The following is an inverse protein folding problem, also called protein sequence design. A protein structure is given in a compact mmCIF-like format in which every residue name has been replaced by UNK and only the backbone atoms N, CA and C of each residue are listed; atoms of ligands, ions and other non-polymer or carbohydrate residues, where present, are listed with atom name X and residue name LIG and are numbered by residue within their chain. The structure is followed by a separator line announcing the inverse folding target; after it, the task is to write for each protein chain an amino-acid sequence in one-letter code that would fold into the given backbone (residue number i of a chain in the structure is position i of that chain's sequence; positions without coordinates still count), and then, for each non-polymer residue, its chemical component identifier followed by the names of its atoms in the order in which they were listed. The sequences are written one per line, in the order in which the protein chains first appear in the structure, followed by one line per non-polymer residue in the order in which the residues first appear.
data_IF_260267709933
#
_entry.id   IF_260267709933
#
_cell.length_a   1.000
_cell.length_b   1.000
_cell.length_c   1.000
_cell.angle_alpha   90.00
_cell.angle_beta   90.00
_cell.angle_gamma   90.00
#
_symmetry.space_group_name_H-M   'P 1'
#
loop_
_entity.id
_entity.type
_entity.pdbx_description
1 polymer ?
#
# COMPACT_ATOMS: atom_id res chain seq x y z
N UNK A 1 9.08 9.68 26.88
CA UNK A 1 7.98 9.43 28.49
C UNK A 1 7.14 9.51 28.92
N UNK A 2 6.33 8.30 29.19
CA UNK A 2 4.96 8.23 29.15
C UNK A 2 4.61 8.74 30.43
N UNK A 3 3.94 9.62 30.83
CA UNK A 3 3.37 9.59 31.72
C UNK A 3 2.14 9.07 32.47
N UNK A 4 2.31 8.15 33.87
CA UNK A 4 1.20 7.33 33.83
C UNK A 4 0.97 8.10 34.76
N UNK A 5 -0.21 7.31 34.73
CA UNK A 5 -1.91 7.23 35.61
C UNK A 5 -1.73 7.98 37.13
N UNK A 6 -2.10 9.10 37.54
CA UNK A 6 -2.42 9.24 38.82
C UNK A 6 -3.14 8.08 39.53
N UNK A 7 -3.25 8.11 40.83
CA UNK A 7 -3.59 6.92 41.65
C UNK A 7 -5.41 7.38 41.93
N UNK A 8 -6.46 6.89 41.64
CA UNK A 8 -7.62 7.45 41.61
C UNK A 8 -7.95 6.34 43.44
N UNK A 9 -7.09 5.99 44.30
CA UNK A 9 -7.53 5.42 45.38
C UNK A 9 -6.98 6.73 46.56
N UNK A 10 -5.93 7.55 46.35
CA UNK A 10 -5.55 8.50 46.75
C UNK A 10 -6.22 9.33 47.08
N UNK A 11 -6.87 9.84 46.07
CA UNK A 11 -8.21 10.96 45.54
C UNK A 11 -9.80 10.63 46.43
N UNK A 12 -9.82 9.40 46.50
CA UNK A 12 -11.13 9.03 47.86
C UNK A 12 -10.56 9.10 49.02
N UNK A 13 -9.43 8.74 49.90
CA UNK A 13 -9.38 8.64 50.83
C UNK A 13 -8.78 10.33 51.26
N UNK A 14 -8.73 11.48 50.36
CA UNK A 14 -8.87 12.78 51.30
C UNK A 14 -10.28 13.30 51.48
N UNK A 15 -11.48 12.74 50.51
CA UNK A 15 -12.98 12.81 51.17
C UNK A 15 -13.51 12.27 52.19
N UNK A 16 -12.74 11.05 52.62
CA UNK A 16 -13.49 10.27 53.79
C UNK A 16 -13.07 11.12 55.00
N UNK A 17 -12.22 11.82 54.84
CA UNK A 17 -11.08 11.66 56.21
C UNK A 17 -11.84 13.31 56.91
N UNK A 18 -12.66 14.15 56.65
CA UNK A 18 -12.89 14.55 57.94
C UNK A 18 -14.43 14.70 58.35
N UNK A 19 -13.85 14.32 59.90
CA UNK A 19 -14.38 13.77 60.78
C UNK A 19 -15.33 14.84 61.56
N UNK A 20 -15.97 14.99 61.91
CA UNK A 20 -16.87 15.76 63.32
C UNK A 20 -15.98 15.76 64.75
N UNK A 21 -16.06 16.33 65.35
CA UNK A 21 -16.77 15.80 67.34
C UNK A 21 -17.66 16.68 67.36
N UNK A 22 -18.52 16.64 68.90
CA UNK A 22 -19.64 16.44 69.62
C UNK A 22 -19.04 17.55 70.23
N UNK A 23 -20.19 17.88 71.69
CA UNK A 23 -20.85 18.58 71.81
C UNK A 23 -20.63 19.59 73.24
N UNK A 24 -21.02 20.51 73.55
CA UNK A 24 -20.65 21.26 75.38
C UNK A 24 -21.80 21.89 75.54
N UNK A 25 -22.88 21.07 76.74
CA UNK A 25 -23.91 21.50 77.07
C UNK A 25 -23.78 22.57 78.16
N UNK A 26 -24.52 23.58 78.80
CA UNK A 26 -24.90 24.50 79.64
C UNK A 26 -25.84 24.66 80.49
N UNK A 27 -26.35 24.29 81.38
CA UNK A 27 -27.99 24.39 82.29
C UNK A 27 -28.21 26.10 82.74
N UNK A 28 -29.29 26.25 82.53
CA UNK A 28 -30.39 25.99 83.77
C UNK A 28 -31.08 27.42 84.08
N UNK A 29 -32.20 27.40 84.81
CA UNK A 29 -32.93 26.77 84.93
C UNK A 29 -34.57 27.55 84.77
N UNK A 30 -35.94 26.52 84.98
CA UNK A 30 -36.94 27.23 85.33
C UNK A 30 -37.60 28.16 85.34
N UNK A 31 -38.99 28.38 84.94
CA UNK A 31 -39.98 28.87 85.67
C UNK A 31 -41.51 28.67 84.72
N UNK A 32 -42.58 28.15 85.58
CA UNK A 32 -43.59 27.75 84.57
C UNK A 32 -44.85 29.36 84.94
N UNK A 33 -45.34 29.18 83.60
CA UNK A 33 -46.48 29.89 83.47
C UNK A 33 -47.65 29.16 82.98
N UNK A 34 -48.83 28.69 83.04
CA UNK A 34 -49.35 27.82 82.36
C UNK A 34 -50.73 28.93 82.32
N UNK A 35 -50.84 29.53 81.95
CA UNK A 35 -52.45 30.01 81.12
C UNK A 35 -52.49 31.23 80.09
N UNK A 36 -51.50 31.65 79.40
CA UNK A 36 -50.78 32.34 78.55
C UNK A 36 -50.73 32.23 77.07
N UNK A 37 -50.16 30.41 77.29
CA UNK A 37 -49.68 29.69 76.18
C UNK A 37 -50.41 29.10 75.09
N UNK A 38 -51.77 28.76 75.91
CA UNK A 38 -52.43 28.02 74.70
C UNK A 38 -53.10 29.46 74.09
N UNK A 39 -53.34 30.21 73.96
CA UNK A 39 -53.89 31.63 73.19
C UNK A 39 -52.81 31.74 72.26
N UNK A 40 -51.71 31.51 72.82
CA UNK A 40 -50.31 32.33 71.88
C UNK A 40 -50.03 30.76 71.03
N UNK A 41 -50.17 29.77 71.32
CA UNK A 41 -50.23 28.65 70.16
C UNK A 41 -51.27 28.24 69.51
N UNK A 42 -52.66 28.48 69.89
CA UNK A 42 -53.21 28.71 68.93
C UNK A 42 -53.67 29.48 67.66
N UNK A 43 -52.93 30.82 68.15
CA UNK A 43 -52.72 31.72 67.19
C UNK A 43 -51.97 31.87 66.12
N UNK A 44 -50.36 31.27 66.73
CA UNK A 44 -49.52 30.61 65.92
C UNK A 44 -50.29 29.76 64.85
N UNK A 45 -50.85 28.52 65.39
CA UNK A 45 -51.18 27.31 64.91
C UNK A 45 -52.07 28.15 63.38
N UNK A 46 -53.22 28.54 63.77
CA UNK A 46 -53.63 29.40 62.85
C UNK A 46 -53.62 30.07 61.93
N UNK A 47 -51.97 31.08 61.71
CA UNK A 47 -51.19 31.55 60.96
C UNK A 47 -50.18 30.65 60.22
N UNK A 48 -50.34 29.20 61.12
CA UNK A 48 -49.29 28.00 59.85
C UNK A 48 -50.56 27.42 58.95
N UNK A 49 -51.53 27.36 59.65
CA UNK A 49 -53.11 26.69 58.80
C UNK A 49 -53.42 27.52 57.50
N UNK A 50 -53.19 29.29 57.72
CA UNK A 50 -53.79 30.14 56.87
C UNK A 50 -52.70 30.56 55.95
N UNK A 51 -51.12 30.19 56.06
CA UNK A 51 -50.25 29.74 55.52
C UNK A 51 -50.47 28.97 54.34
N UNK A 52 -50.35 27.45 54.74
CA UNK A 52 -50.58 26.11 54.42
C UNK A 52 -51.41 26.42 53.08
N UNK A 53 -52.80 26.87 53.55
CA UNK A 53 -54.27 26.93 52.33
C UNK A 53 -53.61 27.89 51.31
N UNK A 54 -53.12 29.03 51.76
CA UNK A 54 -52.72 30.67 51.02
C UNK A 54 -51.51 30.14 50.14
N UNK A 55 -50.30 29.78 50.73
CA UNK A 55 -49.19 29.31 50.11
C UNK A 55 -49.47 27.85 49.11
N UNK A 56 -49.61 26.52 49.81
CA UNK A 56 -49.47 25.41 49.23
C UNK A 56 -50.91 25.02 48.24
N UNK A 57 -51.84 25.62 48.61
CA UNK A 57 -53.25 24.79 48.47
C UNK A 57 -53.96 25.90 47.14
N UNK A 58 -53.62 26.93 47.60
CA UNK A 58 -53.87 27.86 46.35
C UNK A 58 -52.75 28.48 45.66
N UNK A 59 -51.71 28.42 45.99
CA UNK A 59 -50.59 29.04 45.39
C UNK A 59 -49.65 28.19 44.85
N UNK A 60 -48.90 28.08 43.95
CA UNK A 60 -47.88 27.11 43.14
C UNK A 60 -47.11 27.06 43.23
N UNK A 61 -46.56 26.34 44.53
CA UNK A 61 -45.51 25.74 45.23
C UNK A 61 -44.82 24.86 43.97
N UNK A 62 -45.43 24.45 42.88
CA UNK A 62 -44.24 23.16 42.46
C UNK A 62 -43.59 24.20 41.37
N UNK A 63 -44.43 25.21 40.92
CA UNK A 63 -43.15 26.39 40.01
C UNK A 63 -42.19 26.69 40.71
N UNK A 64 -42.06 26.93 42.02
CA UNK A 64 -40.80 27.15 42.55
C UNK A 64 -39.60 25.90 42.77
N UNK A 65 -40.71 24.62 42.69
CA UNK A 65 -39.29 23.70 42.75
C UNK A 65 -38.91 23.43 41.27
N UNK A 66 -39.83 23.72 39.97
CA UNK A 66 -39.23 23.52 39.27
C UNK A 66 -38.58 24.06 38.55
N UNK A 67 -38.29 25.68 39.20
CA UNK A 67 -37.31 26.56 38.97
C UNK A 67 -35.78 26.04 39.79
N UNK A 68 -36.06 25.42 41.26
CA UNK A 68 -35.31 25.06 41.87
C UNK A 68 -35.51 23.85 42.56
N UNK A 69 -34.66 22.85 42.43
CA UNK A 69 -35.15 21.51 43.09
C UNK A 69 -34.70 21.02 44.52
N UNK A 70 -34.05 22.28 45.37
CA UNK A 70 -33.70 22.39 46.32
C UNK A 70 -34.82 23.03 47.11
N UNK A 71 -35.59 23.67 46.50
CA UNK A 71 -36.45 24.82 47.29
C UNK A 71 -37.71 23.28 47.51
N UNK A 72 -37.62 22.37 47.06
CA UNK A 72 -38.23 21.37 48.33
C UNK A 72 -38.47 21.08 49.41
N UNK A 73 -36.93 21.41 50.06
CA UNK A 73 -36.68 21.11 50.86
C UNK A 73 -36.73 22.41 51.72
N UNK A 74 -37.28 23.40 51.40
CA UNK A 74 -37.82 24.57 52.03
C UNK A 74 -38.86 24.35 52.28
N UNK A 75 -39.86 24.19 51.21
CA UNK A 75 -41.26 23.77 51.24
C UNK A 75 -41.74 22.28 52.50
N UNK A 76 -40.64 21.79 52.36
CA UNK A 76 -41.13 20.30 53.65
C UNK A 76 -40.70 20.59 54.44
N UNK A 77 -39.84 21.50 54.92
CA UNK A 77 -39.56 22.14 56.51
C UNK A 77 -40.34 22.82 56.75
N UNK A 78 -41.47 23.83 56.22
CA UNK A 78 -42.30 24.26 56.86
C UNK A 78 -43.55 23.47 57.17
N UNK A 79 -43.94 22.39 56.27
CA UNK A 79 -44.57 21.34 56.38
C UNK A 79 -44.42 20.38 57.32
N UNK A 80 -43.39 20.09 57.93
CA UNK A 80 -42.79 19.16 58.85
C UNK A 80 -43.28 20.47 60.40
N UNK A 81 -43.68 21.42 60.39
CA UNK A 81 -44.11 22.39 61.53
C UNK A 81 -45.08 22.12 62.07
N UNK A 82 -46.31 21.50 60.90
CA UNK A 82 -47.53 21.26 60.66
C UNK A 82 -47.73 20.17 61.50
N UNK A 83 -46.81 18.96 61.78
CA UNK A 83 -46.80 18.13 62.55
C UNK A 83 -46.98 18.25 63.94
N UNK A 84 -47.99 18.58 64.45
CA UNK A 84 -48.16 19.04 65.69
C UNK A 84 -49.93 18.93 66.31
N UNK A 85 -49.69 18.25 67.54
CA UNK A 85 -50.83 17.69 68.43
C UNK A 85 -52.60 18.97 67.78
N UNK A 86 -52.13 20.19 67.57
CA UNK A 86 -52.98 21.25 67.49
C UNK A 86 -53.85 20.70 65.58
N UNK A 87 -52.84 20.37 64.62
CA UNK A 87 -53.32 20.26 63.58
C UNK A 87 -54.17 19.25 63.17
N UNK A 88 -55.97 19.65 63.06
CA UNK A 88 -56.42 18.59 62.81
C UNK A 88 -56.12 17.51 61.95
N UNK A 89 -56.50 16.22 62.01
CA UNK A 89 -56.09 15.32 61.26
C UNK A 89 -56.55 15.09 59.67
N UNK A 90 -57.61 15.81 58.95
CA UNK A 90 -57.62 15.86 57.78
C UNK A 90 -56.43 16.73 57.45
N UNK A 91 -56.41 18.20 57.84
CA UNK A 91 -55.36 18.71 57.38
C UNK A 91 -53.91 18.37 57.28
N UNK A 92 -53.65 17.53 58.25
CA UNK A 92 -52.32 16.51 58.61
C UNK A 92 -52.21 15.40 57.25
N UNK A 93 -53.15 15.21 56.95
CA UNK A 93 -53.32 14.07 55.65
C UNK A 93 -53.48 14.66 54.48
N UNK A 94 -53.42 15.89 54.42
CA UNK A 94 -53.20 17.01 53.21
C UNK A 94 -51.58 17.20 53.05
N UNK A 95 -51.12 17.46 54.23
CA UNK A 95 -49.71 17.82 54.34
C UNK A 95 -48.60 16.96 54.28
N UNK A 96 -49.14 15.57 54.55
CA UNK A 96 -48.58 14.32 54.29
C UNK A 96 -48.34 14.18 52.91
N UNK A 97 -49.40 14.42 52.05
CA UNK A 97 -49.61 14.13 50.59
C UNK A 97 -48.73 14.87 50.00
N UNK A 98 -48.81 16.12 50.80
CA UNK A 98 -48.11 17.31 49.96
C UNK A 98 -46.86 17.35 49.78
N UNK A 99 -46.16 16.56 51.03
CA UNK A 99 -44.76 16.28 51.39
C UNK A 99 -44.37 15.31 50.30
N UNK A 100 -45.02 14.28 49.87
CA UNK A 100 -44.79 13.29 48.91
C UNK A 100 -44.80 13.29 47.61
N UNK A 101 -45.85 14.47 47.47
CA UNK A 101 -46.03 15.27 46.02
C UNK A 101 -44.77 16.01 45.27
N UNK A 102 -43.90 16.69 47.01
CA UNK A 102 -42.68 17.56 46.73
C UNK A 102 -41.32 16.81 46.40
N UNK A 103 -41.62 15.84 47.13
CA UNK A 103 -40.32 14.68 46.77
C UNK A 103 -40.21 14.03 45.61
N UNK A 104 -41.37 13.77 45.71
CA UNK A 104 -41.64 12.94 44.05
C UNK A 104 -40.95 14.15 42.44
N UNK A 105 -42.12 15.12 43.02
CA UNK A 105 -41.88 16.14 42.08
C UNK A 105 -40.19 16.76 41.49
N UNK A 106 -39.70 16.88 42.72
CA UNK A 106 -38.54 17.08 43.17
C UNK A 106 -37.22 15.90 42.19
N UNK A 107 -37.66 14.98 42.30
CA UNK A 107 -37.17 14.04 41.61
C UNK A 107 -36.79 14.04 40.29
N UNK A 108 -38.47 14.20 40.07
CA UNK A 108 -38.87 14.25 38.40
C UNK A 108 -37.69 15.44 37.83
N UNK A 109 -37.97 16.24 38.87
CA UNK A 109 -37.47 18.10 37.63
C UNK A 109 -36.08 17.54 37.45
N UNK A 110 -35.48 17.05 38.59
CA UNK A 110 -34.06 16.91 39.00
C UNK A 110 -33.78 15.68 37.16
N UNK A 111 -34.05 14.89 37.39
CA UNK A 111 -34.17 13.95 36.68
C UNK A 111 -34.67 14.29 34.58
N UNK A 112 -35.44 14.99 34.79
CA UNK A 112 -35.94 15.99 33.01
C UNK A 112 -34.52 16.55 32.93
N UNK A 113 -34.15 17.35 34.09
CA UNK A 113 -32.80 18.41 33.81
C UNK A 113 -31.76 17.51 32.85
N UNK A 114 -31.47 16.81 33.76
CA UNK A 114 -30.29 15.54 33.42
C UNK A 114 -30.50 15.10 32.54
N UNK A 115 -31.60 14.96 32.33
CA UNK A 115 -31.38 14.02 31.25
C UNK A 115 -31.67 14.55 29.58
N UNK A 116 -32.30 15.98 29.76
CA UNK A 116 -32.24 17.01 28.60
C UNK A 116 -30.83 17.40 28.46
N UNK A 117 -30.13 17.88 29.38
CA UNK A 117 -28.55 18.21 29.43
C UNK A 117 -27.93 16.53 28.29
N UNK A 118 -28.30 15.73 29.01
CA UNK A 118 -28.11 14.07 28.44
C UNK A 118 -27.81 13.93 26.91
N UNK A 119 -29.10 14.26 26.39
CA UNK A 119 -30.11 14.88 25.10
C UNK A 119 -29.01 15.50 24.08
N UNK A 120 -28.73 16.89 24.70
CA UNK A 120 -28.29 17.92 24.22
C UNK A 120 -26.68 17.02 23.57
N UNK A 121 -26.12 17.41 24.62
CA UNK A 121 -24.74 16.48 24.75
C UNK A 121 -24.50 15.37 23.90
N UNK A 122 -25.54 14.27 23.61
CA UNK A 122 -25.65 13.19 22.65
C UNK A 122 -26.09 13.48 21.34
N UNK A 123 -26.60 14.74 21.20
CA UNK A 123 -27.12 15.35 19.93
C UNK A 123 -25.77 16.15 18.95
N UNK A 124 -25.14 17.04 19.99
CA UNK A 124 -23.91 17.26 19.52
C UNK A 124 -23.07 16.35 19.19
N UNK A 125 -22.41 15.35 20.17
CA UNK A 125 -21.85 14.04 19.40
C UNK A 125 -22.55 13.73 18.27
N UNK A 126 -23.38 13.74 18.08
CA UNK A 126 -23.81 12.89 16.96
C UNK A 126 -23.54 13.49 15.50
N UNK A 127 -24.05 14.79 15.60
CA UNK A 127 -23.58 16.08 14.70
C UNK A 127 -22.26 15.53 14.37
N UNK A 128 -21.13 15.53 15.09
CA UNK A 128 -19.93 15.75 15.07
C UNK A 128 -19.31 14.85 14.56
N UNK A 129 -19.95 13.62 14.66
CA UNK A 129 -19.74 12.34 14.58
C UNK A 129 -19.59 11.68 12.86
N UNK A 130 -21.07 12.42 12.70
CA UNK A 130 -21.46 12.22 11.07
C UNK A 130 -21.05 13.21 10.22
N UNK A 131 -20.53 14.32 10.78
CA UNK A 131 -19.74 15.27 9.66
C UNK A 131 -18.15 14.95 9.59
N UNK A 132 -17.37 13.92 10.28
CA UNK A 132 -16.37 13.21 10.22
C UNK A 132 -16.86 12.21 9.54
N UNK A 133 -17.54 11.32 9.73
CA UNK A 133 -17.88 10.48 8.65
C UNK A 133 -17.82 10.50 7.26
N UNK A 134 -18.70 11.73 6.91
CA UNK A 134 -18.94 12.50 5.48
C UNK A 134 -17.79 13.02 4.79
N UNK A 135 -16.74 13.62 5.56
CA UNK A 135 -15.56 14.23 5.38
C UNK A 135 -14.85 12.61 5.16
N UNK A 136 -14.84 11.73 5.72
CA UNK A 136 -14.19 10.31 5.57
C UNK A 136 -14.60 9.66 4.14
N UNK A 137 -15.66 10.02 3.61
CA UNK A 137 -16.47 9.10 2.41
C UNK A 137 -15.73 10.11 1.67
N UNK A 138 -15.95 11.20 1.34
CA UNK A 138 -15.78 12.39 0.56
C UNK A 138 -14.30 12.07 0.40
N UNK A 139 -13.27 11.91 0.89
CA UNK A 139 -11.88 11.22 0.94
C UNK A 139 -11.32 10.06 0.43
N UNK A 140 -12.65 9.10 0.64
CA UNK A 140 -12.56 7.73 -0.37
C UNK A 140 -12.55 7.73 -1.31
N UNK A 141 -14.05 8.93 -1.78
CA UNK A 141 -14.36 9.10 -3.35
C UNK A 141 -13.14 9.66 -4.11
N UNK A 142 -12.42 10.64 -3.58
CA UNK A 142 -11.27 11.33 -4.30
C UNK A 142 -10.11 10.22 -4.70
N UNK A 143 -9.90 9.33 -3.61
CA UNK A 143 -8.78 8.56 -3.62
C UNK A 143 -9.43 7.24 -5.14
N UNK A 144 -10.49 7.08 -5.01
CA UNK A 144 -10.98 5.99 -5.70
C UNK A 144 -10.88 6.53 -7.36
N UNK A 145 -11.28 8.11 -6.99
CA UNK A 145 -10.83 8.76 -8.56
C UNK A 145 -9.80 9.01 -8.69
N UNK A 146 -8.36 9.26 -8.12
CA UNK A 146 -7.20 9.09 -8.82
C UNK A 146 -6.87 8.15 -9.17
N UNK A 147 -7.12 6.51 -8.45
CA UNK A 147 -6.86 5.72 -8.83
C UNK A 147 -7.33 4.89 -9.79
N UNK A 148 -8.48 5.74 -10.36
CA UNK A 148 -9.25 5.26 -11.68
C UNK A 148 -8.13 6.06 -12.72
N UNK A 149 -7.63 6.81 -12.69
CA UNK A 149 -6.72 7.85 -13.66
C UNK A 149 -5.35 7.24 -13.71
N UNK A 150 -5.35 6.62 -14.70
CA UNK A 150 -3.39 5.85 -14.55
C UNK A 150 -2.77 7.42 -14.21
N UNK A 151 -1.77 7.66 -13.45
CA UNK A 151 -0.93 8.86 -13.39
C UNK A 151 -0.25 9.06 -14.70
N UNK A 152 -0.10 9.84 -14.70
CA UNK A 152 0.96 10.62 -16.22
C UNK A 152 1.80 9.67 -16.15
N UNK A 153 2.76 9.41 -15.42
CA UNK A 153 3.60 8.19 -14.81
C UNK A 153 3.58 7.14 -15.70
N UNK A 154 2.57 6.50 -15.53
CA UNK A 154 1.90 5.36 -15.64
C UNK A 154 2.43 5.16 -17.43
N UNK A 155 1.14 6.44 -17.60
CA UNK A 155 0.75 6.35 -18.63
C UNK A 155 2.59 6.63 -19.86
N UNK A 156 2.76 7.54 -19.68
CA UNK A 156 4.60 7.47 -20.10
C UNK A 156 5.44 6.28 -20.16
N UNK A 157 4.82 5.78 -18.74
CA UNK A 157 6.07 3.97 -18.95
C UNK A 157 5.10 3.33 -20.38
N UNK A 158 3.85 2.76 -20.42
CA UNK A 158 3.16 2.29 -21.27
C UNK A 158 3.66 2.85 -21.98
N UNK A 159 3.35 4.23 -22.63
CA UNK A 159 4.04 4.50 -23.99
C UNK A 159 5.17 4.09 -24.84
N UNK A 160 6.48 4.30 -23.55
CA UNK A 160 7.49 4.14 -23.73
C UNK A 160 7.80 2.38 -23.77
N UNK A 161 7.16 1.82 -23.20
CA UNK A 161 6.95 0.24 -23.37
C UNK A 161 6.45 -0.33 -24.70
N UNK A 162 5.39 0.40 -25.30
CA UNK A 162 5.25 0.35 -26.31
C UNK A 162 5.96 0.29 -27.57
N UNK A 163 6.37 1.64 -27.62
CA UNK A 163 7.68 2.25 -28.61
C UNK A 163 8.64 0.97 -28.50
N UNK A 164 9.19 0.69 -27.33
CA UNK A 164 10.39 -0.03 -27.39
C UNK A 164 10.03 -1.49 -27.68
N UNK A 165 9.03 -1.81 -27.62
CA UNK A 165 8.33 -3.34 -28.14
C UNK A 165 8.70 -3.12 -29.97
N UNK A 166 7.54 -1.99 -30.36
CA UNK A 166 7.94 -1.96 -31.76
C UNK A 166 9.19 -1.80 -32.23
N UNK A 167 10.22 -1.34 -31.76
CA UNK A 167 11.53 -1.13 -31.70
C UNK A 167 12.66 -2.25 -32.06
N UNK A 168 12.23 -3.14 -31.11
CA UNK A 168 12.59 -4.55 -30.85
C UNK A 168 11.88 -5.32 -32.17
N UNK A 169 10.68 -5.63 -32.34
CA UNK A 169 9.87 -6.20 -33.59
C UNK A 169 10.91 -5.76 -35.03
N UNK A 170 11.10 -4.31 -35.08
CA UNK A 170 11.83 -3.74 -36.00
C UNK A 170 13.31 -4.12 -36.54
N UNK A 171 13.81 -4.25 -35.59
CA UNK A 171 15.04 -4.85 -35.03
C UNK A 171 15.50 -6.54 -35.66
N UNK A 172 14.04 -7.16 -34.90
CA UNK A 172 14.02 -8.71 -35.44
C UNK A 172 13.65 -8.99 -36.84
N UNK A 173 13.09 -7.89 -37.29
CA UNK A 173 12.87 -8.03 -39.31
C UNK A 173 14.07 -7.98 -39.86
N UNK A 174 15.07 -6.65 -39.36
CA UNK A 174 16.05 -6.68 -40.11
C UNK A 174 16.94 -7.57 -39.76
N UNK A 175 17.08 -8.57 -38.67
CA UNK A 175 18.18 -9.35 -38.19
C UNK A 175 17.82 -10.60 -39.89
N UNK A 176 16.50 -11.26 -39.60
CA UNK A 176 16.02 -11.98 -40.41
C UNK A 176 16.66 -11.28 -41.83
N UNK A 177 16.29 -10.82 -42.05
CA UNK A 177 16.98 -10.24 -43.48
C UNK A 177 18.19 -10.24 -44.03
N UNK A 178 18.94 -9.84 -42.56
CA UNK A 178 20.33 -10.21 -43.21
C UNK A 178 21.04 -11.09 -43.06
N UNK A 179 19.82 -12.17 -42.07
CA UNK A 179 20.71 -13.76 -42.03
C UNK A 179 20.15 -14.50 -43.66
N UNK A 180 19.14 -13.89 -44.20
CA UNK A 180 18.78 -14.48 -45.64
C UNK A 180 19.54 -14.46 -46.74
N UNK A 181 20.23 -12.76 -46.29
CA UNK A 181 20.94 -12.58 -47.75
C UNK A 181 22.39 -13.35 -47.44
N UNK A 182 23.04 -13.42 -45.64
CA UNK A 182 23.95 -14.23 -45.53
C UNK A 182 23.80 -15.63 -46.26
N UNK A 183 22.82 -16.40 -46.16
CA UNK A 183 22.83 -17.14 -46.46
C UNK A 183 22.75 -17.54 -47.85
N UNK A 184 22.46 -16.71 -48.65
CA UNK A 184 22.17 -16.51 -50.53
C UNK A 184 23.36 -16.17 -50.81
N UNK A 185 24.83 -15.72 -50.21
CA UNK A 185 25.63 -15.05 -50.45
C UNK A 185 26.35 -16.54 -50.28
N UNK A 186 26.54 -17.39 -48.91
CA UNK A 186 27.35 -18.03 -48.75
C UNK A 186 26.89 -19.22 -50.31
N UNK A 187 25.98 -19.25 -50.04
CA UNK A 187 25.48 -20.17 -51.76
C UNK A 187 25.90 -19.69 -53.05
N UNK A 188 25.87 -19.01 -53.33
CA UNK A 188 26.96 -17.97 -54.15
C UNK A 188 28.41 -18.07 -54.39
N UNK A 189 29.05 -17.85 -53.36
CA UNK A 189 30.44 -18.35 -52.93
C UNK A 189 30.64 -19.76 -53.19
N UNK A 190 29.86 -20.83 -52.70
CA UNK A 190 29.75 -22.15 -53.04
C UNK A 190 29.88 -22.79 -54.40
N UNK A 191 28.93 -22.02 -55.21
CA UNK A 191 28.79 -22.02 -56.52
C UNK A 191 30.30 -22.12 -57.59
N UNK A 192 30.85 -20.62 -56.93
CA UNK A 192 32.05 -19.98 -57.31
C UNK A 192 33.16 -20.64 -57.09
N UNK A 193 33.33 -21.14 -56.28
CA UNK A 193 34.28 -22.53 -55.78
C UNK A 193 34.37 -23.75 -56.26
N UNK A 194 33.32 -24.10 -56.62
CA UNK A 194 33.34 -25.72 -57.10
C UNK A 194 33.48 -24.94 -58.41
N UNK A 195 32.80 -24.10 -59.54
CA UNK A 195 33.43 -24.08 -60.49
C UNK A 195 34.69 -23.78 -60.83
N UNK A 196 35.01 -22.83 -60.16
CA UNK A 196 36.85 -22.70 -59.92
C UNK A 196 37.64 -23.80 -59.84
N UNK A 197 36.90 -24.49 -58.78
CA UNK A 197 37.64 -26.13 -58.63
C UNK A 197 37.79 -26.81 -59.79
N UNK A 198 36.42 -27.13 -60.73
CA UNK A 198 36.34 -27.81 -61.71
C UNK A 198 36.60 -26.84 -63.05
N UNK A 199 36.80 -25.83 -63.09
CA UNK A 199 38.10 -25.59 -64.60
C UNK A 199 39.45 -25.66 -63.81
N UNK A 200 39.90 -25.19 -62.90
CA UNK A 200 41.35 -25.23 -62.94
C UNK A 200 41.57 -27.09 -62.92
N UNK A 201 40.87 -27.56 -62.08
CA UNK A 201 41.42 -29.10 -62.62
C UNK A 201 41.01 -30.10 -64.03
N UNK A 202 40.17 -29.15 -65.02
CA UNK A 202 40.39 -29.27 -65.94
C UNK A 202 41.46 -28.74 -67.09
N UNK A 203 42.00 -27.93 -66.48
CA UNK A 203 43.28 -26.89 -67.00
C UNK A 203 44.19 -27.58 -66.72
N UNK A 204 44.27 -28.47 -65.90
CA UNK A 204 45.20 -29.44 -64.98
C UNK A 204 45.73 -30.43 -65.90
N UNK A 205 44.49 -31.44 -66.41
CA UNK A 205 44.03 -32.70 -66.85
C UNK A 205 44.45 -32.13 -68.44
N UNK A 206 44.18 -30.64 -69.23
CA UNK A 206 44.89 -30.68 -70.60
C UNK A 206 46.09 -30.42 -70.29
N UNK A 207 46.93 -29.69 -69.47
CA UNK A 207 48.10 -29.35 -69.73
C UNK A 207 49.01 -30.77 -68.92
N UNK A 208 48.36 -31.64 -68.03
CA UNK A 208 49.25 -33.33 -68.15
C UNK A 208 49.22 -33.83 -69.29
N UNK A 209 48.06 -33.95 -69.95
CA UNK A 209 47.67 -34.64 -71.56
C UNK A 209 49.00 -34.38 -72.37
N UNK A 210 48.79 -32.56 -72.42
CA UNK A 210 49.81 -32.50 -73.63
C UNK A 210 51.25 -32.33 -73.07
N UNK A 211 51.69 -32.27 -71.81
CA UNK A 211 53.16 -32.81 -71.36
C UNK A 211 53.07 -34.04 -71.50
N UNK A 212 52.43 -35.22 -71.44
CA UNK A 212 52.58 -36.85 -71.30
C UNK A 212 53.00 -36.75 -72.93
N UNK A 213 52.22 -36.33 -74.03
CA UNK A 213 51.90 -36.18 -75.23
C UNK A 213 53.65 -36.33 -76.04
N UNK A 214 53.88 -34.88 -75.00
CA UNK A 214 55.39 -33.89 -75.60
C UNK A 214 56.56 -35.24 -74.91
N UNK A 215 56.59 -35.47 -73.74
CA UNK A 215 57.38 -36.67 -73.18
C UNK A 215 57.30 -38.02 -74.05
N UNK A 216 56.01 -38.11 -74.25
CA UNK A 216 56.45 -39.93 -75.18
C UNK A 216 57.08 -39.60 -76.31
N UNK A 217 57.07 -38.62 -77.27
CA UNK A 217 57.50 -38.09 -78.38
C UNK A 217 59.17 -37.97 -78.23
N UNK A 218 59.45 -37.31 -76.94
CA UNK A 218 60.93 -36.73 -77.07
C UNK A 218 61.34 -38.52 -76.44
N UNK A 219 60.92 -39.65 -76.18
CA UNK A 219 61.46 -40.75 -75.27
C UNK A 219 62.09 -41.20 -76.66
N UNK A 220 60.50 -41.15 -77.43
CA UNK A 220 61.03 -42.04 -78.96
C UNK A 220 62.15 -41.31 -80.07
N UNK A 221 62.61 -39.88 -80.34
CA UNK A 221 63.72 -39.06 -80.41
C UNK A 221 64.92 -39.52 -80.42
N UNK A 222 64.50 -39.68 -78.53
CA UNK A 222 65.86 -40.14 -77.69
C UNK A 222 66.68 -41.71 -77.71
N UNK A 223 65.84 -42.40 -78.47
CA UNK A 223 66.01 -44.01 -78.84
C UNK A 223 66.59 -43.65 -80.00
N UNK A 224 65.65 -43.01 -80.65
CA UNK A 224 66.59 -42.88 -82.33
C UNK A 224 67.45 -42.14 -82.03
N UNK A 225 67.96 -40.77 -81.36
CA UNK A 225 69.23 -40.34 -81.62
C UNK A 225 70.65 -41.48 -81.05
N UNK A 226 70.19 -42.49 -79.95
CA UNK A 226 70.62 -43.37 -79.62
C UNK A 226 71.32 -44.33 -80.72
N UNK A 227 70.43 -45.00 -81.83
CA UNK A 227 70.12 -45.58 -82.45
C UNK A 227 71.35 -44.93 -83.94
N UNK A 228 71.08 -43.72 -84.07
CA UNK A 228 71.66 -42.99 -85.05
C UNK A 228 73.70 -43.09 -84.13
N UNK A 229 73.75 -42.48 -82.88
CA UNK A 229 74.92 -42.54 -82.10
C UNK A 229 75.97 -44.26 -82.63
N UNK A 230 75.29 -45.02 -81.87
CA UNK A 230 75.60 -46.55 -82.38
C UNK A 230 75.97 -46.48 -83.65
N UNK A 231 75.21 -46.57 -85.00
CA UNK A 231 75.13 -46.24 -86.20
C UNK A 231 76.80 -45.24 -86.64
N UNK A 232 77.14 -44.48 -86.13
CA UNK A 232 77.52 -43.21 -86.46
C UNK A 232 79.00 -43.55 -85.97
N UNK A 233 79.53 -44.88 -84.79
CA UNK A 233 80.33 -45.39 -84.54
C UNK A 233 80.62 -46.59 -84.94
N UNK A 234 80.11 -47.33 -85.74
CA UNK A 234 80.60 -47.99 -86.79
C UNK A 234 80.86 -47.67 -87.64
N UNK A 235 80.07 -46.47 -88.35
CA UNK A 235 80.29 -46.14 -89.75
C UNK A 235 82.07 -45.69 -90.15
N UNK A 236 82.00 -44.91 -88.72
CA UNK A 236 83.56 -44.56 -88.45
C UNK A 236 84.53 -45.55 -88.11
N UNK A 237 84.53 -46.74 -87.50
CA UNK A 237 85.53 -47.83 -87.59
C UNK A 237 85.20 -48.14 -89.52
N UNK A 238 84.56 -48.47 -90.00
CA UNK A 238 84.33 -48.67 -91.91
C UNK A 238 85.56 -47.94 -92.21
N UNK A 239 85.03 -46.88 -91.84
CA UNK A 239 85.52 -45.66 -92.71
C UNK A 239 86.89 -45.62 -92.61
N UNK A 240 87.66 -45.88 -91.39
CA UNK A 240 88.90 -46.11 -90.75
C UNK A 240 89.64 -47.32 -91.69
N UNK A 241 89.30 -47.88 -91.43
CA UNK A 241 89.15 -49.44 -92.62
C UNK A 241 89.70 -49.52 -93.48
N UNK A 242 88.97 -48.45 -94.62
CA UNK A 242 88.90 -48.61 -95.37
C UNK A 242 90.11 -47.21 -95.74
N UNK A 243 90.49 -46.45 -95.16
CA UNK A 243 91.17 -45.58 -95.32
C UNK A 243 92.63 -46.19 -94.93
N UNK A 244 92.81 -46.92 -94.10
CA UNK A 244 94.00 -48.19 -93.55
C UNK A 244 94.54 -48.94 -95.09
N UNK A 245 93.45 -49.43 -95.28
CA UNK A 245 93.93 -50.25 -96.52
C UNK A 245 93.63 -49.45 -97.52
N UNK A 246 93.74 -48.23 -98.34
CA UNK A 246 93.55 -47.17 -99.13
C UNK A 246 95.41 -46.99 -99.06
N UNK A 247 95.72 -46.37 -97.86
CA UNK A 247 97.10 -46.31 -97.47
C UNK A 247 97.83 -47.24 -97.65
N UNK A 248 97.78 -48.54 -97.34
CA UNK A 248 98.33 -50.03 -98.03
C UNK A 248 98.50 -49.59 -99.19
N UNK A 249 97.27 -49.94 -100.08
CA UNK A 249 97.55 -50.22 -101.19
C UNK A 249 98.49 -49.46 -101.98
N UNK A 250 98.44 -47.78 -101.55
CA UNK A 250 99.23 -46.71 -101.71
C UNK A 250 100.49 -46.72 -101.69
N UNK A 251 101.02 -47.24 -100.61
CA UNK A 251 102.35 -47.85 -100.37
C UNK A 251 102.62 -48.36 -101.27
N UNK A 252 101.97 -49.76 -101.37
CA UNK A 252 102.80 -50.54 -102.76
C UNK A 252 102.86 -50.13 -103.99
N UNK A 253 102.49 -49.01 -104.36
CA UNK A 253 102.34 -48.68 -105.50
C UNK A 253 103.75 -47.54 -105.70
N UNK A 254 104.40 -47.22 -105.07
CA UNK A 254 105.37 -46.55 -105.24
C UNK A 254 106.84 -47.01 -105.25
N UNK A 255 107.55 -46.66 -106.16
CA UNK A 255 108.72 -47.53 -106.71
C UNK A 255 109.99 -47.67 -105.50
#
# INVERSE_FOLDING_TARGET
IALQRDDPKAALKLLLSKKTPDPVSSSGPSNSTASDSEINSSVRQDSLISKLYNDFIYGDILASVEEHPCNAFKHKSFLNRLHNPHTDVETLGKVIKLESILDQFAITVQNLRRNSQKLAGQQAAYDALFEKAMAAQSKVEQMKTQVQQPGLGIQECNNNIAKWEAEIQSFRAEIANREQKILEEKNKRSKIEEAVAATTQESIREAAKEGISHFSAAAVIKEEIKSLEDAIKIQSVEVGLIKDHYADFKSKCLP
#
